data_IF_996816938249
#
_entry.id   IF_996816938249
#
_cell.length_a   1.000
_cell.length_b   1.000
_cell.length_c   1.000
_cell.angle_alpha   90.00
_cell.angle_beta   90.00
_cell.angle_gamma   90.00
#
_symmetry.space_group_name_H-M   'P 1'
#
loop_
_entity.id
_entity.type
_entity.pdbx_description
1 polymer ?
#
# COMPACT_ATOMS: atom_id res chain seq x y z
N UNK A 1 -11.36 -26.15 16.21
CA UNK A 1 -12.21 -24.34 16.31
C UNK A 1 -11.71 -23.89 15.04
N UNK A 2 -12.60 -23.00 14.16
CA UNK A 2 -12.07 -22.55 13.31
C UNK A 2 -10.67 -20.77 13.91
N UNK A 3 -9.63 -20.86 13.09
CA UNK A 3 -8.79 -19.82 13.70
C UNK A 3 -8.50 -18.51 13.07
N UNK A 4 -10.19 -18.46 12.24
CA UNK A 4 -9.87 -17.32 11.28
C UNK A 4 -11.68 -17.24 11.46
N UNK A 5 -11.66 -15.12 11.45
CA UNK A 5 -12.76 -14.55 11.83
C UNK A 5 -12.93 -13.85 10.59
N UNK A 6 -14.37 -13.41 9.98
CA UNK A 6 -14.21 -12.45 9.12
C UNK A 6 -15.11 -11.37 9.56
N UNK A 7 -15.05 -10.23 9.82
CA UNK A 7 -15.60 -9.02 9.61
C UNK A 7 -15.46 -7.74 8.51
N UNK A 8 -16.12 -7.10 8.27
CA UNK A 8 -16.56 -5.99 7.35
C UNK A 8 -16.64 -4.61 8.01
N UNK A 9 -15.72 -3.87 7.35
CA UNK A 9 -15.54 -2.37 8.35
C UNK A 9 -14.99 -1.88 7.25
N UNK A 10 -15.14 -0.56 7.16
CA UNK A 10 -14.62 0.74 6.33
C UNK A 10 -13.21 1.48 7.32
N UNK A 11 -12.25 1.43 6.38
CA UNK A 11 -11.18 1.76 7.32
C UNK A 11 -11.43 3.35 7.93
N UNK A 12 -12.44 3.82 7.27
CA UNK A 12 -12.55 5.35 8.10
C UNK A 12 -13.26 5.34 9.75
N UNK A 13 -13.72 3.79 9.25
CA UNK A 13 -14.33 3.79 10.91
C UNK A 13 -13.43 2.30 12.17
N UNK A 14 -12.03 2.77 11.11
CA UNK A 14 -11.03 1.88 12.13
C UNK A 14 -11.16 2.30 13.89
N UNK A 15 -11.54 3.55 14.41
CA UNK A 15 -11.74 3.90 15.53
C UNK A 15 -13.04 2.67 16.22
N UNK A 16 -13.58 2.19 15.28
CA UNK A 16 -14.30 1.60 16.17
C UNK A 16 -14.38 0.16 16.76
N UNK A 17 -13.35 -0.30 16.01
CA UNK A 17 -12.74 -1.70 16.93
C UNK A 17 -12.04 -1.32 18.18
N UNK A 18 -12.40 -2.60 18.97
CA UNK A 18 -12.48 -2.19 20.61
C UNK A 18 -11.10 -3.40 20.75
N UNK A 19 -11.07 -4.84 20.19
CA UNK A 19 -9.84 -5.50 20.58
C UNK A 19 -8.47 -4.91 20.44
N UNK A 20 -7.47 -5.70 21.26
CA UNK A 20 -6.74 -5.50 21.13
C UNK A 20 -6.10 -7.02 20.21
N UNK A 21 -4.84 -6.72 19.74
CA UNK A 21 -4.13 -7.52 18.50
C UNK A 21 -2.52 -7.78 19.14
N UNK A 22 -1.84 -8.81 18.93
CA UNK A 22 -0.20 -8.93 19.10
C UNK A 22 0.15 -8.34 17.90
N UNK A 23 -0.29 -8.60 16.71
CA UNK A 23 -0.09 -7.65 15.14
C UNK A 23 -0.75 -7.32 14.53
N UNK A 24 -0.83 -6.49 13.74
CA UNK A 24 -1.83 -5.64 12.69
C UNK A 24 -1.03 -5.70 11.80
N UNK A 25 -1.43 -6.08 10.27
CA UNK A 25 -0.92 -6.06 8.97
C UNK A 25 -2.05 -5.44 8.25
N UNK A 26 -1.71 -4.28 7.79
CA UNK A 26 -2.37 -3.26 6.73
C UNK A 26 -1.70 -3.82 5.23
N UNK A 27 -2.24 -3.87 4.06
CA UNK A 27 -1.76 -3.58 3.25
C UNK A 27 -2.62 -3.21 1.94
N UNK A 28 -2.11 -2.37 0.97
CA UNK A 28 -2.42 -1.90 -0.26
C UNK A 28 -3.72 -0.96 0.24
N UNK A 29 -4.40 -0.86 1.09
CA UNK A 29 -5.62 -0.39 1.34
C UNK A 29 -5.86 1.17 1.94
N UNK A 30 -4.96 1.40 3.15
CA UNK A 30 -4.69 3.11 3.73
C UNK A 30 -4.72 4.17 2.85
N UNK A 31 -3.39 3.52 1.82
CA UNK A 31 -3.51 4.29 0.80
C UNK A 31 -3.93 4.77 0.08
N UNK A 32 -5.15 4.37 -0.62
CA UNK A 32 -6.24 4.34 -1.23
C UNK A 32 -6.91 5.26 -0.53
N UNK A 33 -7.47 5.52 0.53
CA UNK A 33 -8.22 6.27 1.40
C UNK A 33 -7.53 7.94 1.66
N UNK A 34 -6.05 7.41 2.05
CA UNK A 34 -4.98 8.89 2.01
C UNK A 34 -5.09 9.67 0.70
N UNK A 35 -5.31 9.15 -0.72
CA UNK A 35 -5.41 9.67 -1.91
C UNK A 35 -6.86 9.83 -2.26
N UNK A 36 -7.89 9.45 -1.60
CA UNK A 36 -8.91 10.02 -2.21
C UNK A 36 -9.40 11.19 -0.84
N UNK A 37 -8.93 11.24 0.29
CA UNK A 37 -9.51 12.00 1.07
C UNK A 37 -8.89 13.26 0.73
N UNK A 38 -9.40 14.72 0.14
CA UNK A 38 -8.28 15.99 -0.27
C UNK A 38 -8.69 16.97 1.47
N UNK A 39 -9.65 16.95 1.96
CA UNK A 39 -9.85 17.84 2.59
C UNK A 39 -9.02 17.59 4.24
N UNK A 40 -9.27 16.37 4.51
CA UNK A 40 -9.14 16.11 5.85
C UNK A 40 -7.76 14.98 5.57
N UNK A 41 -7.33 15.02 4.50
CA UNK A 41 -5.72 13.75 4.72
C UNK A 41 -5.21 14.18 5.70
N UNK A 42 -4.53 14.83 6.76
CA UNK A 42 -3.95 15.18 7.78
C UNK A 42 -4.62 14.28 8.62
N UNK A 43 -5.56 14.56 9.20
CA UNK A 43 -6.59 13.93 10.03
C UNK A 43 -6.50 12.62 9.83
N UNK A 44 -7.02 11.96 8.79
CA UNK A 44 -7.25 10.83 8.74
C UNK A 44 -5.91 9.58 8.35
N UNK A 45 -4.71 10.47 8.04
CA UNK A 45 -3.15 10.01 8.76
C UNK A 45 -2.96 9.82 10.19
N UNK A 46 -3.35 10.61 10.55
CA UNK A 46 -2.94 10.60 12.24
C UNK A 46 -3.94 9.69 12.87
N UNK A 47 -5.39 9.65 12.40
CA UNK A 47 -6.32 8.66 12.68
C UNK A 47 -5.73 6.97 12.65
N UNK A 48 -5.14 6.91 11.40
CA UNK A 48 -4.96 5.42 10.94
C UNK A 48 -3.81 5.15 11.83
N UNK A 49 -2.63 5.98 11.74
CA UNK A 49 -1.50 5.85 12.45
C UNK A 49 -1.73 5.08 14.74
N UNK A 50 -3.03 6.60 14.84
CA UNK A 50 -2.90 6.35 16.08
C UNK A 50 -4.13 5.20 16.79
N UNK A 51 -4.91 4.64 15.86
CA UNK A 51 -5.40 3.53 15.81
C UNK A 51 -5.17 2.20 16.22
N UNK A 52 -4.55 2.17 14.67
CA UNK A 52 -4.17 0.84 14.90
C UNK A 52 -2.60 0.54 15.90
N UNK A 53 -1.95 1.87 16.31
CA UNK A 53 -0.75 1.88 17.39
C UNK A 53 -1.43 1.43 18.65
N UNK A 54 -2.10 2.16 18.87
CA UNK A 54 -3.54 2.13 20.34
C UNK A 54 -3.45 0.40 20.33
N UNK A 55 -4.13 -0.26 19.12
CA UNK A 55 -4.32 -1.25 19.08
C UNK A 55 -3.50 -2.39 19.02
N UNK A 56 -1.84 -2.56 18.82
CA UNK A 56 -1.20 -3.71 18.79
C UNK A 56 0.12 -3.40 18.78
N UNK A 57 0.84 -3.86 19.00
CA UNK A 57 2.32 -3.93 19.84
C UNK A 57 3.00 -3.75 18.37
N UNK A 58 2.82 -4.89 17.22
CA UNK A 58 3.48 -4.24 16.16
C UNK A 58 2.33 -3.90 15.32
N UNK A 59 2.73 -3.16 14.42
CA UNK A 59 2.02 -2.91 13.04
C UNK A 59 2.94 -2.96 11.96
N UNK A 60 2.18 -3.02 11.30
CA UNK A 60 2.91 -3.25 9.29
C UNK A 60 1.74 -3.08 8.59
N UNK A 61 2.41 -1.68 7.81
CA UNK A 61 1.88 -1.30 6.58
C UNK A 61 2.43 -1.35 5.37
N UNK A 62 1.58 -1.99 4.21
CA UNK A 62 2.26 -2.64 2.80
C UNK A 62 1.45 -1.50 2.14
N UNK A 63 2.91 -1.12 1.47
CA UNK A 63 2.14 -0.11 -0.03
C UNK A 63 3.26 -0.12 -0.93
N UNK A 64 2.83 0.70 -2.21
CA UNK A 64 3.26 0.38 -3.22
C UNK A 64 4.60 1.92 -3.63
N UNK A 65 5.72 1.39 -3.67
CA UNK A 65 6.46 2.32 -4.03
C UNK A 65 6.91 2.71 -5.31
N UNK A 66 5.57 2.65 -6.34
CA UNK A 66 5.53 2.65 -8.20
C UNK A 66 5.90 1.25 -8.75
N UNK A 67 5.44 1.03 -9.57
CA UNK A 67 4.85 -0.19 -10.29
C UNK A 67 4.87 0.31 -11.72
N UNK A 68 5.95 -0.49 -12.72
CA UNK A 68 6.34 -0.30 -13.89
C UNK A 68 7.75 0.99 -13.81
N UNK A 69 8.46 1.44 -12.75
CA UNK A 69 9.24 2.27 -12.33
C UNK A 69 10.51 1.99 -12.78
N UNK A 70 11.93 2.75 -12.48
CA UNK A 70 12.99 2.38 -12.74
C UNK A 70 13.61 2.43 -11.12
N UNK A 71 13.08 3.17 -10.45
CA UNK A 71 13.74 3.20 -9.07
C UNK A 71 12.21 3.19 -7.87
N UNK A 72 12.52 3.04 -6.85
CA UNK A 72 11.38 3.01 -6.08
C UNK A 72 10.97 4.45 -5.52
N UNK A 73 9.63 4.94 -5.68
CA UNK A 73 9.41 6.10 -5.32
C UNK A 73 7.62 6.75 -5.15
N UNK A 74 7.14 6.71 -4.49
CA UNK A 74 5.87 7.01 -3.86
C UNK A 74 5.27 7.66 -5.18
N UNK A 75 3.79 6.73 -5.22
CA UNK A 75 3.02 7.40 -6.11
C UNK A 75 2.49 8.98 -5.76
N UNK A 76 2.89 9.96 -6.20
CA UNK A 76 2.65 11.29 -6.01
C UNK A 76 2.34 11.52 -4.87
N UNK A 77 2.53 13.13 -4.41
CA UNK A 77 2.71 13.60 -3.02
C UNK A 77 1.92 12.95 -1.93
N UNK A 78 0.50 12.75 -2.52
CA UNK A 78 -0.48 12.63 -1.06
C UNK A 78 0.13 11.12 -0.59
N UNK A 79 0.86 9.97 -1.12
CA UNK A 79 1.07 9.13 -0.37
C UNK A 79 2.70 9.40 0.19
N UNK A 80 3.35 10.34 -0.91
CA UNK A 80 4.93 10.32 0.13
C UNK A 80 4.41 11.37 1.27
N UNK A 81 3.56 12.19 1.19
CA UNK A 81 2.74 13.02 2.70
C UNK A 81 2.47 11.82 3.77
N UNK A 82 2.24 10.60 3.61
CA UNK A 82 1.44 9.53 4.32
C UNK A 82 2.55 8.73 4.69
N UNK A 83 3.76 8.12 4.20
CA UNK A 83 5.13 7.89 4.34
C UNK A 83 5.80 8.45 5.24
N UNK A 84 5.95 9.73 4.94
CA UNK A 84 6.80 10.67 5.85
C UNK A 84 6.23 10.52 6.99
N UNK A 85 4.78 10.81 7.07
CA UNK A 85 4.02 10.83 8.65
C UNK A 85 3.89 9.46 9.39
N UNK A 86 4.40 7.74 9.40
CA UNK A 86 4.86 6.90 9.24
C UNK A 86 5.88 7.13 9.76
N UNK A 87 6.75 7.48 8.77
CA UNK A 87 8.29 7.59 9.77
C UNK A 87 8.66 8.44 10.68
N UNK A 88 7.72 9.92 10.66
CA UNK A 88 7.66 10.62 11.59
C UNK A 88 7.39 10.43 13.42
N UNK A 89 6.68 9.22 12.90
CA UNK A 89 5.48 8.33 13.86
C UNK A 89 6.06 7.49 14.73
N UNK A 90 7.11 6.60 14.16
CA UNK A 90 7.95 6.14 14.67
C UNK A 90 8.16 4.84 14.08
N UNK A 91 7.53 4.46 12.96
CA UNK A 91 7.74 3.39 11.87
C UNK A 91 9.30 3.16 11.25
N UNK A 92 9.63 2.52 11.22
CA UNK A 92 10.78 1.84 10.49
C UNK A 92 10.47 1.70 8.36
N UNK A 93 10.84 2.08 7.86
CA UNK A 93 10.89 1.72 6.30
C UNK A 93 11.77 0.79 6.02
N UNK A 94 11.10 0.06 5.21
CA UNK A 94 12.03 -1.06 4.57
C UNK A 94 11.07 -0.96 3.02
N UNK A 95 11.91 -1.18 2.20
CA UNK A 95 12.04 -1.02 0.54
C UNK A 95 12.54 -2.43 0.25
N UNK A 96 11.50 -3.30 -0.90
CA UNK A 96 11.71 -4.60 -1.52
C UNK A 96 11.26 -4.53 -2.98
N UNK A 97 12.09 -5.18 -3.90
CA UNK A 97 11.62 -5.53 -5.11
C UNK A 97 10.38 -6.27 -5.05
N UNK A 98 9.55 -6.28 -5.92
CA UNK A 98 8.37 -7.76 -5.75
C UNK A 98 7.39 -7.30 -7.42
N UNK A 99 8.83 -7.37 -8.09
CA UNK A 99 8.59 -7.35 -9.33
C UNK A 99 7.44 -8.80 -9.87
N UNK A 100 6.68 -8.13 -10.78
CA UNK A 100 5.54 -9.09 -11.65
C UNK A 100 6.55 -9.48 -12.49
N UNK A 101 6.58 -11.34 -13.01
CA UNK A 101 6.51 -12.20 -14.09
C UNK A 101 5.79 -12.90 -14.78
N UNK A 102 5.54 -12.37 -16.00
CA UNK A 102 4.58 -12.85 -16.96
C UNK A 102 5.29 -14.10 -18.00
N UNK A 103 4.35 -14.47 -18.22
CA UNK A 103 5.05 -15.41 -19.69
C UNK A 103 5.34 -15.19 -20.95
N UNK A 104 4.57 -13.75 -21.33
CA UNK A 104 5.39 -13.01 -22.22
C UNK A 104 4.87 -11.36 -22.22
N UNK A 105 5.17 -10.56 -23.07
CA UNK A 105 4.81 -8.94 -23.16
C UNK A 105 3.07 -8.85 -23.30
N UNK A 106 2.86 -9.76 -23.89
CA UNK A 106 1.28 -9.71 -24.38
C UNK A 106 0.28 -10.28 -23.49
N UNK A 107 0.90 -11.08 -22.26
CA UNK A 107 0.38 -11.01 -21.28
C UNK A 107 0.33 -10.42 -20.12
N UNK A 108 1.26 -9.90 -20.10
CA UNK A 108 1.93 -8.76 -19.39
C UNK A 108 1.16 -7.48 -19.29
N UNK A 109 1.11 -6.92 -20.88
CA UNK A 109 0.21 -5.57 -21.10
C UNK A 109 -1.23 -5.68 -20.76
N UNK A 110 -1.77 -6.66 -21.20
CA UNK A 110 -2.77 -7.04 -20.63
C UNK A 110 -3.56 -7.18 -19.33
N UNK A 111 -2.80 -7.83 -18.99
CA UNK A 111 -3.31 -7.89 -17.11
C UNK A 111 -2.93 -6.58 -16.93
N UNK A 112 -1.86 -6.10 -16.29
CA UNK A 112 -1.09 -4.49 -16.03
C UNK A 112 -2.11 -3.62 -16.44
N UNK A 113 -2.53 -3.33 -17.88
CA UNK A 113 -3.18 -2.75 -18.66
C UNK A 113 -4.76 -2.44 -17.88
N UNK A 114 -4.90 -3.77 -17.40
CA UNK A 114 -6.30 -3.88 -16.82
C UNK A 114 -6.89 -3.21 -15.27
N UNK A 115 -5.37 -3.30 -14.47
CA UNK A 115 -5.48 -2.68 -13.43
C UNK A 115 -5.08 -0.84 -13.24
N UNK A 116 -3.83 -0.54 -14.14
CA UNK A 116 -2.87 0.28 -14.26
C UNK A 116 -3.55 1.32 -16.02
N UNK A 117 -3.92 0.93 -16.53
CA UNK A 117 -4.88 1.80 -17.31
C UNK A 117 -3.99 1.30 -19.08
N UNK A 118 -4.44 2.05 -20.09
CA UNK A 118 -3.80 1.72 -21.89
C UNK A 118 -2.73 2.39 -21.43
N UNK A 119 -1.97 3.46 -20.64
CA UNK A 119 -0.90 3.69 -21.03
C UNK A 119 0.26 3.00 -20.26
N UNK A 120 -0.23 2.04 -18.94
CA UNK A 120 1.15 0.97 -18.64
C UNK A 120 0.84 0.19 -19.45
N UNK A 121 -0.74 -0.62 -20.62
CA UNK A 121 -0.35 -1.59 -21.18
C UNK A 121 0.79 -1.24 -22.82
N UNK A 122 0.75 -0.07 -23.34
CA UNK A 122 1.26 0.36 -24.32
C UNK A 122 2.67 0.72 -24.68
N UNK A 123 2.91 0.87 -22.74
CA UNK A 123 4.46 0.80 -22.27
C UNK A 123 5.32 -0.37 -22.54
N UNK A 124 4.46 -1.35 -22.20
CA UNK A 124 4.70 -2.78 -21.71
C UNK A 124 4.56 -3.41 -23.37
N UNK A 125 4.13 -3.06 -24.16
CA UNK A 125 3.68 -3.61 -25.81
C UNK A 125 4.87 -3.21 -26.41
N UNK A 126 5.29 -2.00 -26.21
CA UNK A 126 5.67 -1.45 -26.59
C UNK A 126 7.69 -1.52 -26.26
N UNK A 127 7.73 -1.82 -25.20
CA UNK A 127 8.81 -2.05 -24.66
C UNK A 127 9.14 -3.32 -24.68
N UNK A 128 8.17 -4.58 -24.92
CA UNK A 128 7.95 -5.94 -24.64
C UNK A 128 8.46 -6.28 -23.06
N UNK A 129 8.37 -5.63 -22.62
CA UNK A 129 8.41 -6.28 -21.10
C UNK A 129 7.66 -7.36 -20.69
N UNK A 130 8.94 -8.46 -20.24
CA UNK A 130 7.92 -9.50 -19.10
C UNK A 130 7.61 -9.28 -17.55
N UNK A 131 9.06 -9.10 -16.99
CA UNK A 131 9.44 -8.87 -15.78
C UNK A 131 8.90 -6.96 -15.90
N UNK A 132 7.79 -7.72 -14.90
CA UNK A 132 7.54 -5.19 -14.48
C UNK A 132 7.68 -5.20 -13.14
N UNK A 133 8.85 -4.35 -13.23
CA UNK A 133 9.29 -3.86 -11.87
C UNK A 133 8.16 -3.26 -10.73
N UNK A 134 8.11 -3.82 -10.05
CA UNK A 134 7.31 -3.41 -8.53
C UNK A 134 8.03 -3.13 -7.27
N UNK A 135 8.06 -1.67 -6.52
CA UNK A 135 8.47 -1.30 -5.40
C UNK A 135 7.77 -1.84 -4.30
N UNK A 136 7.71 -2.69 -2.92
CA UNK A 136 6.61 -2.28 -1.56
C UNK A 136 7.51 -1.83 -0.84
N UNK A 137 7.42 -0.43 -0.49
CA UNK A 137 7.16 -0.07 0.89
C UNK A 137 6.68 -1.30 2.12
N UNK A 138 7.14 -1.47 3.26
CA UNK A 138 7.14 -1.90 4.46
C UNK A 138 7.33 -0.79 5.39
N UNK A 139 6.40 -0.64 6.55
CA UNK A 139 6.57 0.02 7.77
C UNK A 139 6.39 -0.46 8.96
N UNK A 140 7.31 -0.34 9.79
CA UNK A 140 7.22 -1.49 10.94
C UNK A 140 7.36 -0.55 12.25
N UNK A 141 6.31 -0.04 12.55
CA UNK A 141 5.77 -0.15 14.33
C UNK A 141 6.27 -0.98 15.32
N UNK A 142 6.64 -1.15 16.19
CA UNK A 142 7.03 -1.83 17.55
C UNK A 142 7.15 -1.17 18.89
#
# INVERSE_FOLDING_TARGET
SDKIEYSILDNKQINSIENKFDIIIEGWSFGHLVVQDNETRAQTIQMLIKETTKRADKVVFIETMGTNVESANPPGEKLAQFYHALVDNGFKEYIIETDYKFSNHKEAGRIMGGFFGDSMKDDIIQRKLEIIKEYTGIWIYN
#
